data_IF_839947735947
#
_entry.id   IF_839947735947
#
_cell.length_a   1.000
_cell.length_b   1.000
_cell.length_c   1.000
_cell.angle_alpha   90.00
_cell.angle_beta   90.00
_cell.angle_gamma   90.00
#
_symmetry.space_group_name_H-M   'P 1'
#
loop_
_entity.id
_entity.type
_entity.pdbx_description
1 polymer ?
#
# COMPACT_ATOMS: atom_id res chain seq x y z
N UNK A 1 14.97 -2.48 16.68
CA UNK A 1 14.90 -1.40 16.03
C UNK A 1 13.85 -1.55 14.66
N UNK A 2 12.97 -0.78 14.56
CA UNK A 2 11.70 -0.75 14.28
C UNK A 2 12.32 -0.20 12.39
N UNK A 3 12.46 -1.56 11.33
CA UNK A 3 12.79 -1.19 10.15
C UNK A 3 11.33 -1.77 8.92
N UNK A 4 10.30 -1.94 9.61
CA UNK A 4 9.30 -2.44 8.63
C UNK A 4 8.05 -1.43 8.73
N UNK A 5 8.52 -0.29 8.29
CA UNK A 5 7.25 1.01 7.85
C UNK A 5 6.22 0.52 6.62
N UNK A 6 7.24 -0.22 6.11
CA UNK A 6 5.87 -0.95 5.01
C UNK A 6 4.77 -1.68 5.40
N UNK A 7 4.91 -2.57 6.11
CA UNK A 7 4.03 -3.20 7.09
C UNK A 7 3.01 -2.43 7.33
N UNK A 8 3.37 -1.61 8.77
CA UNK A 8 2.90 -1.07 9.11
C UNK A 8 3.48 0.47 10.12
N UNK A 9 3.27 1.68 10.60
CA UNK A 9 3.92 2.86 10.71
C UNK A 9 3.41 2.84 12.33
N UNK A 10 4.41 3.06 13.29
CA UNK A 10 3.71 4.23 14.23
C UNK A 10 2.95 5.26 14.22
N UNK A 11 1.66 4.88 15.19
CA UNK A 11 0.94 6.44 15.02
C UNK A 11 1.96 7.46 15.57
N UNK A 12 1.61 8.74 14.44
CA UNK A 12 2.24 9.96 15.41
C UNK A 12 1.31 10.42 16.52
N UNK A 13 2.26 10.66 17.35
CA UNK A 13 1.99 11.02 18.92
C UNK A 13 0.63 11.88 18.59
N UNK A 14 1.26 13.41 17.27
CA UNK A 14 0.30 14.19 17.40
C UNK A 14 -1.38 13.83 16.56
N UNK A 15 -1.41 12.84 16.01
CA UNK A 15 -2.39 12.13 15.29
C UNK A 15 -3.08 11.57 17.10
N UNK A 16 -2.36 10.34 17.89
CA UNK A 16 -2.72 9.92 18.86
C UNK A 16 -3.44 11.50 19.58
N UNK A 17 -2.65 12.29 19.98
CA UNK A 17 -3.64 13.42 20.54
C UNK A 17 -4.82 14.05 20.36
N UNK A 18 -4.73 13.91 18.78
CA UNK A 18 -6.30 14.46 17.78
C UNK A 18 -7.22 13.38 18.23
N UNK A 19 -6.98 11.84 18.37
CA UNK A 19 -8.04 10.77 18.62
C UNK A 19 -8.50 10.77 19.59
N UNK A 20 -7.87 11.02 21.03
CA UNK A 20 -7.95 10.81 22.44
C UNK A 20 -9.32 11.42 23.02
N UNK A 21 -9.89 12.66 22.28
CA UNK A 21 -10.94 13.15 22.83
C UNK A 21 -11.68 12.90 22.49
N UNK A 22 -12.03 12.00 20.99
CA UNK A 22 -13.00 11.22 20.31
C UNK A 22 -13.47 9.96 21.02
N UNK A 23 -12.53 9.33 21.53
CA UNK A 23 -13.06 8.20 22.32
C UNK A 23 -13.31 8.70 23.82
N UNK A 24 -13.38 9.39 24.56
CA UNK A 24 -12.94 9.28 26.07
C UNK A 24 -13.92 10.53 26.15
N UNK A 25 -14.40 11.60 25.35
CA UNK A 25 -15.62 12.88 25.88
C UNK A 25 -16.68 13.19 24.80
N UNK A 26 -16.06 13.35 23.66
CA UNK A 26 -16.70 13.32 22.31
C UNK A 26 -17.15 12.42 21.29
N UNK A 27 -17.39 10.90 22.13
CA UNK A 27 -17.50 9.52 21.66
C UNK A 27 -19.31 9.70 20.86
N UNK A 28 -20.12 10.64 20.32
CA UNK A 28 -21.16 10.64 19.76
C UNK A 28 -20.85 9.80 18.51
N UNK A 29 -22.22 9.02 18.25
CA UNK A 29 -22.28 8.67 16.45
C UNK A 29 -23.04 9.64 16.20
N UNK A 30 -21.86 10.14 14.73
CA UNK A 30 -22.83 10.82 13.81
C UNK A 30 -23.81 10.99 12.86
N UNK A 31 -24.48 9.56 13.08
CA UNK A 31 -25.67 9.33 12.66
C UNK A 31 -26.96 10.54 13.38
N UNK A 32 -26.53 10.35 14.97
CA UNK A 32 -27.02 11.05 16.28
C UNK A 32 -27.65 12.94 15.86
N UNK A 33 -27.99 12.81 14.96
CA UNK A 33 -27.95 14.42 14.98
C UNK A 33 -28.87 15.49 15.40
N UNK A 34 -29.88 14.66 16.68
CA UNK A 34 -30.84 15.29 17.02
C UNK A 34 -30.35 16.03 18.15
N UNK A 35 -29.07 15.54 18.55
CA UNK A 35 -28.16 16.32 20.03
C UNK A 35 -26.68 16.30 19.56
N UNK A 36 -26.47 17.45 20.50
CA UNK A 36 -24.75 17.90 20.08
C UNK A 36 -23.92 16.96 20.02
N UNK A 37 -23.37 16.03 21.31
CA UNK A 37 -22.48 14.86 20.65
C UNK A 37 -23.09 14.28 19.19
N UNK A 38 -23.44 13.52 18.61
CA UNK A 38 -23.72 13.53 17.31
C UNK A 38 -23.30 14.11 16.04
N UNK A 39 -23.90 15.71 16.22
CA UNK A 39 -23.71 16.57 15.62
C UNK A 39 -22.14 16.92 15.69
N UNK A 40 -21.31 17.25 16.46
CA UNK A 40 -20.26 17.15 16.61
C UNK A 40 -19.56 16.00 15.80
N UNK A 41 -19.94 15.01 16.28
CA UNK A 41 -19.06 13.68 15.38
C UNK A 41 -19.16 13.88 13.83
N UNK A 42 -20.16 14.07 13.22
CA UNK A 42 -20.57 14.44 12.20
C UNK A 42 -19.98 15.30 11.45
N UNK A 43 -19.74 16.25 12.44
CA UNK A 43 -18.55 17.71 12.40
C UNK A 43 -17.40 17.19 11.41
N UNK A 44 -17.02 16.35 12.46
CA UNK A 44 -15.46 15.71 12.36
C UNK A 44 -15.32 14.58 10.97
N UNK A 45 -16.11 13.96 10.72
CA UNK A 45 -17.05 13.17 9.31
C UNK A 45 -16.49 14.28 8.19
N UNK A 46 -17.29 15.16 8.32
CA UNK A 46 -17.15 16.49 6.98
C UNK A 46 -15.85 16.89 7.04
N UNK A 47 -15.21 17.51 8.04
CA UNK A 47 -13.74 18.03 7.94
C UNK A 47 -12.82 16.80 7.37
N UNK A 48 -12.76 15.78 7.87
CA UNK A 48 -11.90 14.50 7.33
C UNK A 48 -12.15 13.96 5.94
N UNK A 49 -12.95 14.12 5.15
CA UNK A 49 -13.71 14.37 4.32
C UNK A 49 -13.38 15.31 2.97
N UNK A 50 -13.10 16.42 3.48
CA UNK A 50 -12.89 17.73 2.63
C UNK A 50 -11.64 17.52 2.70
N UNK A 51 -10.58 17.22 4.19
CA UNK A 51 -8.94 17.18 3.78
C UNK A 51 -8.81 16.06 2.82
N UNK A 52 -9.09 14.96 3.02
CA UNK A 52 -8.88 13.55 2.36
C UNK A 52 -8.97 14.15 0.57
N UNK A 53 -10.30 14.47 0.72
CA UNK A 53 -10.68 15.17 -0.81
C UNK A 53 -10.00 16.19 -1.39
N UNK A 54 -9.38 17.30 -0.39
CA UNK A 54 -8.48 18.33 -0.91
C UNK A 54 -7.10 17.96 -1.45
N UNK A 55 -6.72 16.74 -0.58
CA UNK A 55 -5.38 16.17 -0.64
C UNK A 55 -5.41 15.58 -2.31
N UNK A 56 -6.58 14.70 -2.43
CA UNK A 56 -6.67 14.00 -3.92
C UNK A 56 -6.83 14.74 -5.09
N UNK A 57 -7.52 16.39 -4.67
CA UNK A 57 -7.85 16.98 -5.76
C UNK A 57 -9.18 16.75 -6.27
N UNK A 58 -10.42 16.31 -5.26
CA UNK A 58 -11.56 15.50 -5.21
C UNK A 58 -12.68 16.39 -4.62
N UNK A 59 -13.82 16.06 -4.82
CA UNK A 59 -15.18 16.52 -3.90
C UNK A 59 -14.83 15.54 -2.76
N UNK A 60 -15.35 16.16 -1.37
CA UNK A 60 -15.85 15.59 -0.39
C UNK A 60 -16.80 14.81 -0.65
N UNK A 61 -17.66 14.51 -1.35
CA UNK A 61 -18.50 13.59 -1.65
C UNK A 61 -18.19 12.41 -1.95
N UNK A 62 -16.81 12.46 -2.86
CA UNK A 62 -16.35 11.06 -3.76
C UNK A 62 -15.71 10.01 -2.63
N UNK A 63 -15.28 10.90 -1.14
CA UNK A 63 -15.01 9.54 -0.39
C UNK A 63 -16.02 9.13 0.82
N UNK A 64 -15.40 7.76 0.71
CA UNK A 64 -15.78 7.00 1.72
C UNK A 64 -15.26 6.06 2.18
N UNK A 65 -15.36 6.39 3.56
CA UNK A 65 -14.94 5.91 4.63
C UNK A 65 -14.60 4.22 4.71
N UNK A 66 -13.72 3.61 5.29
CA UNK A 66 -13.42 2.10 5.31
C UNK A 66 -12.85 1.53 6.25
N UNK A 67 -12.79 0.30 6.65
CA UNK A 67 -12.00 -0.32 7.91
C UNK A 67 -9.85 -0.65 7.20
N UNK A 68 -10.18 -0.24 6.14
CA UNK A 68 -8.60 -0.20 5.46
C UNK A 68 -8.85 -0.39 4.01
N UNK A 69 -7.31 -0.33 2.87
CA UNK A 69 -7.48 -0.49 2.01
C UNK A 69 -7.61 -1.85 1.39
N UNK A 70 -7.96 -2.92 2.46
CA UNK A 70 -8.45 -4.11 1.68
C UNK A 70 -9.89 -4.13 1.64
N UNK A 71 -10.94 -3.56 2.63
CA UNK A 71 -12.20 -3.53 2.32
C UNK A 71 -12.56 -2.33 1.04
N UNK A 72 -11.76 -1.33 0.85
CA UNK A 72 -11.39 -0.20 -0.15
C UNK A 72 -11.66 -1.24 -1.60
N UNK A 73 -10.59 -1.78 -2.18
CA UNK A 73 -10.25 -2.36 -3.01
C UNK A 73 -11.00 -3.07 -3.19
N UNK A 74 -12.22 -4.32 -2.31
CA UNK A 74 -12.80 -4.96 -2.32
C UNK A 74 -14.29 -4.73 -2.89
N UNK A 75 -14.26 -3.29 -2.51
CA UNK A 75 -15.95 -2.59 -2.52
C UNK A 75 -15.69 -2.46 -4.05
N UNK A 76 -14.70 -1.81 -4.40
CA UNK A 76 -14.21 -1.08 -5.75
C UNK A 76 -14.42 -2.15 -6.81
N UNK A 77 -13.87 -3.13 -6.25
CA UNK A 77 -13.44 -4.34 -7.47
C UNK A 77 -14.91 -5.40 -7.72
N UNK A 78 -15.46 -5.55 -6.56
CA UNK A 78 -16.42 -6.05 -6.60
C UNK A 78 -17.77 -5.80 -7.08
N UNK A 79 -18.01 -4.53 -6.32
CA UNK A 79 -18.72 -3.31 -6.36
C UNK A 79 -19.20 -2.50 -7.86
N UNK A 80 -18.25 -2.55 -9.18
CA UNK A 80 -17.90 -2.56 -9.95
C UNK A 80 -18.56 -3.54 -11.26
N UNK A 81 -18.10 -4.82 -11.09
CA UNK A 81 -18.42 -6.26 -11.40
C UNK A 81 -20.15 -6.43 -11.02
N UNK A 82 -20.30 -6.50 -9.57
CA UNK A 82 -21.98 -6.60 -9.37
C UNK A 82 -22.58 -5.79 -10.23
N UNK A 83 -21.98 -4.02 -10.38
CA UNK A 83 -22.91 -3.40 -11.03
C UNK A 83 -22.90 -3.38 -12.77
N UNK A 84 -22.11 -3.89 -13.01
CA UNK A 84 -21.65 -4.46 -14.75
C UNK A 84 -23.09 -4.99 -15.40
N UNK A 85 -23.14 -4.63 -16.73
CA UNK A 85 -24.22 -5.65 -17.45
C UNK A 85 -23.50 -6.09 -18.40
N UNK A 86 -22.73 -6.08 -19.15
CA UNK A 86 -21.60 -6.95 -19.62
C UNK A 86 -21.63 -8.49 -19.15
N UNK A 87 -22.02 -8.98 -20.39
CA UNK A 87 -21.79 -10.35 -20.42
C UNK A 87 -20.11 -11.25 -20.38
N UNK A 88 -20.07 -11.52 -19.36
CA UNK A 88 -18.32 -11.96 -19.26
C UNK A 88 -17.58 -10.95 -18.90
N UNK A 89 -17.90 -9.97 -17.92
CA UNK A 89 -16.76 -9.19 -17.38
C UNK A 89 -15.90 -9.32 -17.69
N UNK A 90 -14.53 -8.20 -17.99
CA UNK A 90 -13.20 -8.77 -17.88
C UNK A 90 -12.51 -7.79 -16.96
N UNK A 91 -11.59 -8.18 -16.10
CA UNK A 91 -10.56 -7.18 -14.98
C UNK A 91 -9.26 -7.52 -15.92
N UNK A 92 -8.71 -6.36 -15.78
CA UNK A 92 -7.25 -6.01 -16.07
C UNK A 92 -6.26 -6.22 -14.75
N UNK A 93 -4.98 -6.57 -14.46
CA UNK A 93 -4.54 -6.21 -13.32
C UNK A 93 -3.02 -6.81 -13.47
N UNK A 94 -2.32 -7.04 -12.49
CA UNK A 94 -1.15 -7.58 -12.17
C UNK A 94 -0.71 -8.16 -11.79
N UNK A 95 0.68 -9.40 -12.30
CA UNK A 95 0.90 -10.62 -10.83
C UNK A 95 1.65 -9.75 -10.05
N UNK A 96 1.78 -8.28 -9.89
CA UNK A 96 2.65 -7.81 -8.83
C UNK A 96 2.18 -6.92 -7.62
N UNK A 97 0.67 -7.01 -8.06
CA UNK A 97 -0.64 -6.07 -6.96
C UNK A 97 -0.23 -7.16 -6.02
N UNK A 98 -0.93 -6.52 -4.78
CA UNK A 98 -1.40 -6.82 -3.23
C UNK A 98 -2.14 -8.02 -3.44
N UNK A 99 -2.45 -9.29 -2.47
CA UNK A 99 -3.15 -10.01 -1.97
C UNK A 99 -4.77 -9.84 -2.25
N UNK A 100 -4.91 -8.56 -1.66
CA UNK A 100 -6.21 -7.86 -1.75
C UNK A 100 -6.56 -7.56 -2.83
N UNK A 101 -6.23 -7.68 -3.88
CA UNK A 101 -6.79 -7.51 -5.32
C UNK A 101 -6.49 -8.89 -5.88
N UNK A 102 -5.38 -9.43 -5.58
CA UNK A 102 -5.36 -10.83 -6.58
C UNK A 102 -5.91 -12.12 -5.83
N UNK A 103 -6.59 -12.06 -4.21
CA UNK A 103 -7.43 -12.80 -3.79
C UNK A 103 -9.22 -12.38 -4.18
N UNK A 104 -8.82 -11.23 -4.04
CA UNK A 104 -10.44 -10.77 -4.92
C UNK A 104 -10.72 -10.77 -6.56
N UNK A 105 -10.24 -11.17 -7.33
CA UNK A 105 -10.03 -10.90 -8.63
C UNK A 105 -10.00 -12.66 -8.64
N UNK A 106 -9.28 -13.66 -7.94
CA UNK A 106 -9.24 -15.19 -8.13
C UNK A 106 -11.06 -15.97 -7.71
N UNK A 107 -11.36 -14.76 -6.45
CA UNK A 107 -12.68 -15.20 -5.81
C UNK A 107 -13.56 -15.20 -7.66
N UNK A 108 -13.32 -14.03 -7.71
CA UNK A 108 -14.49 -12.97 -8.77
C UNK A 108 -14.33 -14.17 -10.33
N UNK A 109 -12.92 -14.82 -10.51
CA UNK A 109 -12.78 -15.88 -11.38
C UNK A 109 -13.93 -17.74 -11.16
N UNK A 110 -13.78 -17.76 -10.13
CA UNK A 110 -14.61 -18.74 -9.55
C UNK A 110 -16.51 -18.19 -10.27
N UNK A 111 -16.22 -16.99 -9.88
CA UNK A 111 -18.03 -16.64 -10.29
C UNK A 111 -18.02 -16.50 -11.86
N UNK A 112 -17.18 -16.61 -12.55
CA UNK A 112 -17.31 -16.41 -14.23
C UNK A 112 -16.56 -15.16 -14.16
N UNK A 113 -16.08 -14.35 -13.98
CA UNK A 113 -15.29 -13.35 -14.64
C UNK A 113 -14.09 -13.48 -14.96
N UNK A 114 -13.64 -12.71 -16.16
CA UNK A 114 -12.48 -13.21 -16.95
C UNK A 114 -11.55 -12.13 -16.53
N UNK A 115 -10.63 -12.19 -16.15
CA UNK A 115 -9.34 -11.52 -15.14
C UNK A 115 -8.16 -12.11 -15.85
N UNK A 116 -7.50 -10.90 -16.42
CA UNK A 116 -6.01 -10.92 -17.05
C UNK A 116 -5.24 -10.36 -15.91
N UNK A 117 -3.80 -11.03 -15.60
CA UNK A 117 -3.13 -11.17 -14.54
C UNK A 117 -1.77 -10.88 -15.11
N UNK A 118 -1.26 -9.29 -15.54
CA UNK A 118 -0.26 -9.18 -16.75
C UNK A 118 1.18 -9.35 -15.70
N UNK A 119 2.10 -9.58 -17.23
CA UNK A 119 3.52 -10.00 -16.63
C UNK A 119 3.55 -8.38 -16.25
N UNK A 120 4.91 -7.91 -15.75
CA UNK A 120 5.75 -7.15 -15.70
C UNK A 120 6.78 -7.05 -15.58
N UNK A 121 8.13 -5.84 -16.07
CA UNK A 121 9.07 -5.88 -16.67
C UNK A 121 9.61 -6.67 -15.25
N UNK A 122 10.97 -6.72 -15.54
CA UNK A 122 12.05 -7.24 -14.58
C UNK A 122 12.80 -5.90 -13.41
N UNK A 123 11.81 -4.54 -13.27
CA UNK A 123 11.91 -4.22 -12.36
C UNK A 123 10.58 -3.88 -11.47
N UNK A 124 9.69 -4.10 -12.12
CA UNK A 124 8.26 -4.41 -11.84
C UNK A 124 7.57 -3.23 -11.83
N UNK A 125 7.80 -2.72 -12.94
CA UNK A 125 6.92 -1.58 -13.56
C UNK A 125 6.61 -2.82 -14.87
N UNK A 126 5.10 -1.53 -15.13
CA UNK A 126 4.17 -2.27 -15.88
C UNK A 126 4.68 -2.28 -17.29
N UNK A 127 4.54 -3.10 -18.67
CA UNK A 127 4.20 -3.21 -19.73
C UNK A 127 3.29 -2.32 -20.68
N UNK A 128 4.00 -1.08 -20.90
CA UNK A 128 2.73 -0.73 -21.56
C UNK A 128 2.04 -1.16 -23.09
N UNK A 129 2.64 -1.85 -23.51
CA UNK A 129 2.75 -2.12 -24.77
C UNK A 129 1.19 -3.80 -24.70
N UNK A 130 2.01 -4.53 -23.30
CA UNK A 130 1.15 -5.66 -23.13
C UNK A 130 -0.03 -5.05 -22.66
N UNK A 131 -0.25 -4.20 -22.08
CA UNK A 131 -1.32 -3.67 -21.37
C UNK A 131 -2.22 -3.35 -22.44
N UNK A 132 -1.98 -2.54 -23.08
CA UNK A 132 -3.07 -1.96 -24.32
C UNK A 132 -3.41 -3.13 -24.90
N UNK A 133 -2.75 -3.91 -25.62
CA UNK A 133 -2.89 -5.51 -25.98
C UNK A 133 -4.10 -5.81 -25.37
N UNK A 134 -4.07 -6.28 -23.92
CA UNK A 134 -4.84 -6.61 -23.18
C UNK A 134 -6.61 -6.19 -23.19
N UNK A 135 -7.15 -4.54 -23.54
CA UNK A 135 -7.85 -4.04 -23.77
C UNK A 135 -8.59 -4.60 -24.59
N UNK A 136 -10.06 -4.88 -24.04
CA UNK A 136 -11.05 -5.70 -25.29
C UNK A 136 -13.03 -5.14 -24.73
N UNK A 137 -13.18 -5.07 -25.38
CA UNK A 137 -14.89 -5.02 -25.58
C UNK A 137 -15.53 -5.14 -24.02
N UNK A 138 -15.08 -6.14 -23.74
CA UNK A 138 -15.71 -6.66 -22.60
C UNK A 138 -14.48 -6.01 -21.30
N UNK A 139 -14.09 -5.40 -21.62
CA UNK A 139 -12.97 -5.08 -20.21
C UNK A 139 -13.81 -3.79 -19.47
N UNK A 140 -14.08 -3.94 -18.55
CA UNK A 140 -14.92 -2.91 -17.31
C UNK A 140 -14.36 -2.32 -16.12
N UNK A 141 -12.59 -2.83 -15.84
CA UNK A 141 -11.87 -2.36 -15.15
C UNK A 141 -10.64 -3.12 -14.99
N UNK A 142 -9.44 -1.73 -14.89
CA UNK A 142 -8.52 -1.96 -14.34
C UNK A 142 -7.85 -1.66 -13.57
N UNK A 143 -6.91 -2.29 -12.31
CA UNK A 143 -6.38 -2.52 -11.20
C UNK A 143 -5.15 -2.52 -11.20
N UNK A 144 -4.64 -1.57 -10.27
CA UNK A 144 -2.95 -1.10 -10.22
C UNK A 144 -2.74 -0.31 -9.26
N UNK A 145 -1.51 -1.20 -8.67
CA UNK A 145 -1.00 -0.93 -7.75
C UNK A 145 -0.22 0.35 -7.94
N UNK A 146 -0.50 1.48 -7.65
CA UNK A 146 0.70 2.55 -7.84
C UNK A 146 2.26 2.62 -7.04
N UNK A 147 2.18 2.08 -5.65
CA UNK A 147 3.71 1.73 -5.36
C UNK A 147 3.59 0.25 -4.96
N UNK A 148 4.39 -0.34 -5.20
CA UNK A 148 4.50 -1.53 -4.80
C UNK A 148 5.35 -1.58 -3.11
N UNK A 149 4.62 -2.31 -2.39
CA UNK A 149 5.24 -2.15 -1.07
C UNK A 149 6.30 -3.11 -0.90
N UNK A 150 6.73 -4.39 -1.70
CA UNK A 150 8.07 -5.16 -1.70
C UNK A 150 9.13 -4.46 -2.50
N UNK A 151 9.18 -3.97 -3.40
CA UNK A 151 10.27 -3.90 -4.12
C UNK A 151 10.50 -2.03 -4.53
N UNK A 152 9.53 -1.50 -4.14
CA UNK A 152 9.24 -0.16 -3.89
C UNK A 152 9.20 0.48 -5.57
N UNK A 153 8.90 -0.62 -6.42
CA UNK A 153 7.94 0.07 -7.92
C UNK A 153 7.28 1.14 -8.09
N UNK A 154 7.02 2.64 -8.13
CA UNK A 154 6.46 3.36 -8.52
C UNK A 154 5.96 3.09 -10.67
N UNK A 155 4.54 2.62 -10.41
CA UNK A 155 3.91 2.71 -11.26
C UNK A 155 3.77 3.94 -12.44
N UNK A 156 3.39 4.16 -13.54
CA UNK A 156 2.91 5.99 -14.17
C UNK A 156 1.33 5.65 -14.26
N UNK A 157 0.82 5.78 -13.47
CA UNK A 157 -0.53 6.17 -13.69
C UNK A 157 -1.27 6.98 -13.95
N UNK A 158 -0.64 7.82 -13.83
CA UNK A 158 -1.54 9.03 -15.30
C UNK A 158 -1.14 8.47 -16.40
N UNK A 159 -0.16 7.97 -17.11
CA UNK A 159 -0.37 7.10 -18.36
C UNK A 159 -1.44 6.18 -18.85
N UNK A 160 -1.52 5.45 -17.92
CA UNK A 160 -2.19 4.24 -17.26
C UNK A 160 -3.64 4.97 -17.69
N UNK A 161 -3.71 6.26 -16.44
CA UNK A 161 -5.38 6.56 -16.52
C UNK A 161 -5.55 7.02 -17.92
N UNK A 162 -4.72 8.17 -18.77
CA UNK A 162 -5.25 8.16 -20.11
C UNK A 162 -5.79 6.90 -21.14
N UNK A 163 -5.05 5.91 -20.95
CA UNK A 163 -5.48 5.04 -21.86
C UNK A 163 -6.36 4.01 -21.14
N UNK A 164 -6.67 3.99 -19.84
CA UNK A 164 -7.95 3.58 -19.32
C UNK A 164 -9.49 4.48 -20.05
N UNK A 165 -9.05 6.37 -19.66
CA UNK A 165 -9.98 7.48 -20.16
C UNK A 165 -10.15 7.32 -21.61
N UNK A 166 -9.38 7.02 -22.24
CA UNK A 166 -9.45 7.58 -23.61
C UNK A 166 -10.18 5.54 -23.98
N UNK A 167 -10.46 4.61 -23.14
CA UNK A 167 -11.40 3.40 -23.63
C UNK A 167 -12.73 3.04 -22.85
N UNK A 168 -12.84 4.53 -22.01
CA UNK A 168 -14.10 4.47 -21.04
C UNK A 168 -13.57 3.25 -19.99
N UNK A 169 -12.91 2.89 -19.84
CA UNK A 169 -12.64 1.76 -18.84
C UNK A 169 -12.36 2.12 -17.55
N UNK A 170 -12.74 2.37 -16.48
CA UNK A 170 -12.49 2.71 -14.98
C UNK A 170 -11.20 2.16 -14.78
N UNK A 171 -10.17 3.17 -13.95
CA UNK A 171 -9.18 2.70 -13.13
C UNK A 171 -9.29 2.89 -11.67
N UNK A 172 -9.22 1.78 -11.29
CA UNK A 172 -8.78 1.39 -9.31
C UNK A 172 -7.38 1.56 -9.33
N UNK A 173 -7.13 2.37 -8.40
CA UNK A 173 -5.61 2.95 -7.60
C UNK A 173 -5.53 1.72 -6.68
N UNK A 174 -4.61 0.99 -5.97
CA UNK A 174 -4.48 0.69 -4.60
C UNK A 174 -2.96 1.98 -4.10
N UNK A 175 -3.08 2.75 -3.59
CA UNK A 175 -2.52 3.82 -3.01
C UNK A 175 -2.20 3.54 -1.89
N UNK A 176 -2.53 2.35 -0.78
CA UNK A 176 -1.97 1.65 0.13
C UNK A 176 -0.69 2.30 0.41
N UNK A 177 0.67 2.25 -0.05
CA UNK A 177 1.90 2.54 -0.05
C UNK A 177 1.93 3.87 -0.18
N UNK A 178 1.41 4.22 -0.88
CA UNK A 178 1.84 5.96 -2.43
C UNK A 178 0.75 7.18 -1.44
N UNK A 179 -0.31 6.82 -1.05
CA UNK A 179 -1.15 7.97 -0.64
C UNK A 179 -0.06 8.55 0.81
N UNK A 180 0.04 9.92 0.78
CA UNK A 180 0.53 10.66 2.04
C UNK A 180 1.78 11.13 1.91
N UNK A 181 2.51 9.77 0.61
CA UNK A 181 4.17 10.22 0.29
C UNK A 181 4.52 9.94 -0.87
N UNK A 182 3.31 10.18 -2.17
CA UNK A 182 3.64 10.41 -3.00
C UNK A 182 2.72 11.34 -3.54
N UNK A 183 2.60 12.95 -4.24
CA UNK A 183 1.74 13.67 -4.43
C UNK A 183 0.67 12.83 -5.96
N UNK A 184 -0.24 12.91 -5.65
CA UNK A 184 -1.37 12.05 -6.36
C UNK A 184 -2.85 12.94 -6.72
N UNK A 185 -3.02 13.49 -7.83
CA UNK A 185 -4.10 13.96 -8.45
C UNK A 185 -5.31 13.39 -9.05
N UNK A 186 -6.31 12.50 -8.22
CA UNK A 186 -7.31 12.03 -8.87
C UNK A 186 -7.42 12.81 -10.86
N UNK A 187 -7.96 13.75 -10.69
CA UNK A 187 -8.41 14.65 -12.12
C UNK A 187 -7.43 14.30 -12.89
N UNK A 188 -6.04 14.72 -12.59
CA UNK A 188 -4.99 14.86 -13.64
C UNK A 188 -4.38 13.65 -14.15
N UNK A 189 -4.59 12.87 -13.02
CA UNK A 189 -3.89 11.28 -13.05
C UNK A 189 -4.68 10.23 -13.72
N UNK A 190 -6.40 10.64 -14.37
CA UNK A 190 -7.73 10.51 -14.53
C UNK A 190 -8.00 8.98 -14.24
N UNK A 191 -7.93 9.21 -12.58
CA UNK A 191 -8.39 7.63 -11.49
C UNK A 191 -9.36 8.12 -11.20
N UNK A 192 -10.32 6.55 -11.12
CA UNK A 192 -11.67 6.21 -11.40
C UNK A 192 -11.92 6.31 -9.77
N UNK A 193 -11.46 5.86 -9.21
CA UNK A 193 -11.42 5.34 -7.88
C UNK A 193 -9.90 4.72 -7.49
N UNK A 194 -9.86 5.19 -5.67
CA UNK A 194 -8.43 4.99 -5.07
C UNK A 194 -8.59 4.48 -3.84
N UNK A 195 -7.90 3.69 -3.06
CA UNK A 195 -8.15 2.69 -1.48
C UNK A 195 -7.04 3.82 -1.04
N UNK A 196 -7.02 3.69 0.14
CA UNK A 196 -6.03 4.40 0.67
C UNK A 196 -6.26 3.89 2.36
N UNK A 197 -5.35 3.80 3.11
CA UNK A 197 -4.97 3.58 4.70
C UNK A 197 -4.38 4.10 5.67
N UNK A 198 -4.59 4.44 6.63
CA UNK A 198 -4.64 5.09 7.58
C UNK A 198 -2.83 4.81 8.70
N UNK A 199 -2.78 3.71 8.70
CA UNK A 199 -1.58 2.51 9.65
C UNK A 199 -0.65 3.07 8.29
N UNK A 200 -0.66 2.93 7.02
CA UNK A 200 0.97 3.45 6.53
C UNK A 200 1.26 4.90 6.16
N UNK A 201 0.18 5.81 7.00
CA UNK A 201 1.43 6.95 6.86
C UNK A 201 0.83 7.35 8.02
N UNK A 202 1.52 6.80 8.93
CA UNK A 202 1.02 7.34 10.81
C UNK A 202 0.28 7.31 11.17
N UNK A 203 -0.75 6.82 10.58
CA UNK A 203 -2.09 6.76 11.17
C UNK A 203 -2.76 5.61 12.17
N UNK A 204 -3.94 5.58 12.02
CA UNK A 204 -4.12 4.58 12.90
C UNK A 204 -4.62 3.53 11.92
N UNK A 205 -4.18 1.74 12.76
CA UNK A 205 -5.13 0.64 12.32
C UNK A 205 -6.83 0.99 12.09
N UNK A 206 -7.32 0.08 11.21
CA UNK A 206 -8.87 -0.37 10.96
C UNK A 206 -9.44 0.76 10.67
N UNK A 207 -8.89 1.80 9.91
CA UNK A 207 -9.35 2.90 9.15
C UNK A 207 -8.75 2.89 7.67
N UNK A 208 -9.35 3.28 6.72
CA UNK A 208 -8.91 3.89 5.16
C UNK A 208 -10.28 4.55 4.33
N UNK A 209 -10.22 4.83 3.03
CA UNK A 209 -11.00 5.20 2.40
C UNK A 209 -10.84 4.57 1.17
N UNK A 210 -12.03 4.25 0.44
CA UNK A 210 -12.03 4.32 -1.50
C UNK A 210 -12.72 6.20 -1.54
N UNK A 211 -11.98 6.81 -2.68
CA UNK A 211 -12.15 7.62 -3.15
C UNK A 211 -13.14 7.08 -4.46
N UNK A 212 -13.90 7.63 -4.91
CA UNK A 212 -14.93 7.14 -6.09
C UNK A 212 -15.37 8.60 -6.79
N UNK A 213 -14.77 8.42 -7.91
CA UNK A 213 -15.81 9.53 -9.02
C UNK A 213 -17.07 9.54 -8.90
N UNK A 214 -17.64 10.53 -8.59
CA UNK A 214 -19.51 10.37 -9.06
C UNK A 214 -20.00 9.82 -10.00
N UNK A 215 -19.08 9.33 -11.13
CA UNK A 215 -19.79 9.09 -12.54
C UNK A 215 -19.91 7.20 -12.28
N UNK A 216 -18.80 7.24 -11.25
CA UNK A 216 -18.35 5.65 -11.14
C UNK A 216 -19.80 4.89 -10.37
N UNK A 217 -20.52 4.06 -10.72
CA UNK A 217 -21.50 3.04 -9.91
C UNK A 217 -20.92 1.93 -9.60
N UNK A 218 -21.09 1.82 -7.98
CA UNK A 218 -20.27 0.78 -7.38
C UNK A 218 -21.86 0.17 -6.68
N UNK A 219 -22.09 -1.21 -6.54
CA UNK A 219 -22.85 -2.02 -5.37
C UNK A 219 -22.26 -2.34 -4.24
N UNK A 220 -22.88 -1.37 -3.02
CA UNK A 220 -22.16 -1.67 -1.90
C UNK A 220 -22.09 -3.42 -1.36
N UNK A 221 -21.06 -3.50 -0.70
CA UNK A 221 -21.04 -4.75 0.08
C UNK A 221 -21.38 -4.75 1.14
N UNK A 222 -21.39 -3.60 2.20
CA UNK A 222 -22.30 -4.25 3.07
C UNK A 222 -23.44 -3.28 3.31
N UNK A 223 -24.49 -4.14 3.55
CA UNK A 223 -25.78 -3.91 3.91
C UNK A 223 -26.22 -3.09 5.48
N UNK A 224 -27.24 -1.97 5.17
CA UNK A 224 -27.38 -1.85 7.02
C UNK A 224 -28.01 -0.62 6.79
N UNK A 225 -27.81 0.31 8.03
CA UNK A 225 -28.48 1.78 7.98
C UNK A 225 -27.73 3.02 7.03
N UNK A 226 -27.66 3.06 6.00
CA UNK A 226 -27.39 3.43 4.56
C UNK A 226 -26.11 4.86 5.12
N UNK A 227 -25.38 4.71 5.76
CA UNK A 227 -23.99 5.50 6.13
C UNK A 227 -23.18 5.36 4.85
N UNK A 228 -22.38 6.80 4.60
CA UNK A 228 -21.43 7.12 3.36
C UNK A 228 -22.31 6.55 2.01
N UNK A 229 -23.08 7.49 1.72
CA UNK A 229 -23.94 8.08 1.08
C UNK A 229 -25.25 6.40 0.90
N UNK A 230 -24.78 5.45 1.58
CA UNK A 230 -25.20 3.98 0.97
C UNK A 230 -24.36 3.17 0.66
N UNK A 231 -23.21 3.56 0.42
CA UNK A 231 -22.47 2.63 -0.37
C UNK A 231 -21.22 1.79 1.04
N UNK A 232 -21.02 2.25 1.70
CA UNK A 232 -20.71 1.39 2.98
C UNK A 232 -21.40 1.80 4.70
N UNK A 233 -22.17 0.31 5.05
CA UNK A 233 -23.53 0.66 6.23
C UNK A 233 -22.09 0.41 7.15
N UNK A 234 -22.74 0.78 8.53
CA UNK A 234 -21.99 0.33 9.76
C UNK A 234 -21.36 1.72 10.72
N UNK A 235 -21.85 2.02 11.92
CA UNK A 235 -21.59 2.90 12.65
C UNK A 235 -19.91 3.37 12.03
N UNK A 236 -19.95 4.87 12.02
CA UNK A 236 -18.49 5.56 11.62
C UNK A 236 -17.38 5.51 12.53
N UNK A 237 -16.17 4.94 12.33
CA UNK A 237 -15.12 4.90 13.51
C UNK A 237 -14.84 6.61 13.63
N UNK A 238 -15.64 7.33 14.15
CA UNK A 238 -15.48 8.86 14.21
C UNK A 238 -13.78 9.28 14.52
N UNK A 239 -13.12 8.53 15.87
CA UNK A 239 -11.88 8.20 16.31
C UNK A 239 -10.64 8.66 14.83
N UNK A 240 -10.96 7.32 14.68
CA UNK A 240 -10.13 6.36 13.60
C UNK A 240 -9.95 7.24 12.39
N UNK A 241 -10.99 7.98 12.10
CA UNK A 241 -11.37 8.70 10.47
C UNK A 241 -10.34 10.16 10.97
N UNK A 242 -10.84 10.94 12.13
CA UNK A 242 -10.17 11.80 12.17
C UNK A 242 -8.76 11.74 12.22
N UNK A 243 -8.16 10.76 12.74
CA UNK A 243 -6.70 10.05 12.93
C UNK A 243 -5.89 9.96 11.80
N UNK A 244 -7.08 9.59 10.21
CA UNK A 244 -6.28 9.34 8.78
C UNK A 244 -6.25 10.65 8.35
N UNK A 245 -7.08 11.25 8.77
CA UNK A 245 -7.05 13.32 8.03
C UNK A 245 -6.06 13.95 8.91
N UNK A 246 -5.98 13.57 9.70
CA UNK A 246 -4.97 14.52 10.69
C UNK A 246 -3.33 13.65 9.92
N UNK A 247 -3.16 12.21 10.00
CA UNK A 247 -2.06 11.57 9.57
C UNK A 247 -1.62 12.32 8.38
N UNK A 248 -2.63 12.14 7.18
CA UNK A 248 -2.47 12.51 6.28
C UNK A 248 -2.13 14.26 6.25
N UNK A 249 -2.86 15.56 6.92
CA UNK A 249 -2.31 16.56 6.57
C UNK A 249 -0.77 16.38 7.28
N UNK A 250 -0.02 15.93 8.04
CA UNK A 250 1.00 15.83 8.74
C UNK A 250 1.82 15.47 7.64
N UNK A 251 1.72 14.44 6.90
CA UNK A 251 2.24 13.99 5.75
C UNK A 251 2.55 14.93 4.71
N UNK A 252 1.51 15.64 4.29
CA UNK A 252 1.64 16.65 3.35
C UNK A 252 2.34 17.74 3.78
N UNK A 253 2.61 18.51 4.95
CA UNK A 253 3.05 19.57 5.69
C UNK A 253 4.40 19.34 6.01
N UNK A 254 5.07 17.52 6.37
CA UNK A 254 6.54 17.33 6.42
C UNK A 254 7.00 16.69 4.72
N UNK A 255 5.73 16.43 3.95
CA UNK A 255 7.04 15.80 2.49
C UNK A 255 8.16 16.02 2.24
N UNK A 256 8.66 17.35 2.12
CA UNK A 256 9.91 17.70 1.62
C UNK A 256 10.49 17.05 2.99
N UNK A 257 10.37 17.12 4.01
CA UNK A 257 11.25 17.15 5.39
C UNK A 257 11.87 15.60 5.23
N UNK A 258 10.45 14.69 4.93
CA UNK A 258 10.48 13.39 5.33
C UNK A 258 11.41 12.45 4.23
N UNK A 259 10.73 13.29 3.08
CA UNK A 259 11.32 12.76 1.70
C UNK A 259 12.96 13.09 1.89
N UNK A 260 13.60 14.09 2.67
CA UNK A 260 15.11 14.59 2.54
C UNK A 260 15.69 13.27 3.91
N UNK A 261 15.37 13.56 5.10
CA UNK A 261 15.36 12.57 5.76
C UNK A 261 15.53 11.37 5.64
N UNK A 262 14.23 10.67 4.83
CA UNK A 262 14.40 8.96 4.66
C UNK A 262 15.40 8.82 3.41
N UNK A 263 15.97 9.84 2.97
CA UNK A 263 16.73 9.45 1.68
C UNK A 263 18.06 9.34 2.01
N UNK A 264 18.41 10.40 3.27
CA UNK A 264 19.30 10.48 3.70
C UNK A 264 20.06 9.23 4.74
N UNK A 265 18.85 8.80 5.15
CA UNK A 265 18.92 7.13 5.73
C UNK A 265 19.20 6.25 5.44
N UNK A 266 18.29 6.07 3.89
CA UNK A 266 18.37 4.91 3.19
C UNK A 266 19.68 5.18 2.61
N UNK A 267 20.37 6.14 2.19
CA UNK A 267 21.62 6.54 1.66
C UNK A 267 22.85 5.73 2.65
N UNK A 268 22.67 5.83 3.63
CA UNK A 268 23.60 5.37 4.81
C UNK A 268 23.63 4.34 5.07
N UNK A 269 22.49 3.45 5.25
CA UNK A 269 21.88 2.33 4.96
C UNK A 269 22.61 1.60 3.64
N UNK A 270 22.46 1.57 2.73
CA UNK A 270 23.29 1.47 1.50
C UNK A 270 24.67 1.30 1.50
N UNK A 271 25.17 3.16 1.90
CA UNK A 271 26.98 2.66 1.97
C UNK A 271 27.40 1.87 3.17
N UNK A 272 26.73 1.52 4.44
CA UNK A 272 27.28 0.33 5.32
C UNK A 272 26.96 -0.84 4.71
N UNK A 273 26.31 -1.27 3.67
CA UNK A 273 26.13 -2.64 2.96
C UNK A 273 27.31 -2.71 2.09
N UNK A 274 27.39 -1.87 1.04
CA UNK A 274 28.40 -1.67 0.42
C UNK A 274 30.29 -1.01 0.74
N UNK A 275 30.43 -0.92 1.95
CA UNK A 275 31.70 -0.79 2.72
C UNK A 275 31.71 -2.00 3.21
N UNK A 276 30.75 -3.37 3.35
CA UNK A 276 30.95 -4.40 4.24
C UNK A 276 31.79 -5.85 3.02
N UNK A 277 31.92 -5.54 2.04
CA UNK A 277 32.35 -6.25 1.13
C UNK A 277 31.27 -7.89 1.47
N UNK A 278 29.77 -7.27 0.97
CA UNK A 278 28.48 -8.50 1.14
C UNK A 278 28.55 -8.51 -0.70
N UNK A 279 28.34 -9.79 -1.14
CA UNK A 279 27.39 -9.58 -2.27
C UNK A 279 25.93 -9.12 -2.19
N UNK A 280 25.33 -8.58 -2.91
CA UNK A 280 24.13 -8.17 -2.49
C UNK A 280 23.44 -8.02 -4.30
N UNK A 281 21.90 -8.16 -4.25
CA UNK A 281 21.50 -7.74 -5.68
C UNK A 281 20.37 -6.77 -5.20
N UNK A 282 20.09 -5.57 -5.72
CA UNK A 282 18.64 -4.69 -5.30
C UNK A 282 17.66 -5.17 -6.38
N UNK A 283 16.79 -5.20 -5.66
CA UNK A 283 15.48 -6.10 -6.43
C UNK A 283 14.48 -5.01 -6.36
N UNK A 284 13.71 -4.99 -8.02
CA UNK A 284 13.21 -3.70 -8.48
C UNK A 284 13.95 -2.50 -8.40
N UNK A 285 13.20 -1.51 -8.81
CA UNK A 285 14.31 -0.50 -9.56
C UNK A 285 15.20 0.41 -9.00
N UNK A 286 16.29 0.55 -9.33
CA UNK A 286 17.53 1.49 -9.18
C UNK A 286 16.87 3.40 -8.71
N UNK A 287 16.31 3.84 -9.45
CA UNK A 287 15.65 4.44 -9.29
C UNK A 287 14.23 5.08 -9.13
N UNK A 288 13.78 5.84 -9.10
CA UNK A 288 12.05 6.42 -9.01
C UNK A 288 11.12 5.48 -8.06
N UNK A 289 12.10 4.97 -6.77
CA UNK A 289 11.38 4.34 -6.11
C UNK A 289 10.65 4.69 -4.88
N UNK A 290 9.85 3.55 -4.23
CA UNK A 290 9.08 4.00 -3.16
C UNK A 290 9.85 4.79 -2.04
N UNK A 291 9.97 5.39 -1.23
CA UNK A 291 10.92 6.15 -0.22
C UNK A 291 10.67 5.32 0.58
N UNK A 292 11.88 4.95 0.82
CA UNK A 292 12.62 4.44 2.40
C UNK A 292 11.97 3.01 1.91
N UNK A 293 12.13 2.30 0.75
CA UNK A 293 12.20 0.90 0.71
C UNK A 293 13.49 0.59 -0.45
N UNK A 294 14.00 -0.30 0.63
CA UNK A 294 15.05 -0.96 0.51
C UNK A 294 14.75 -2.64 0.16
N UNK A 295 14.73 -3.40 -0.63
CA UNK A 295 14.44 -4.76 -0.96
C UNK A 295 15.82 -4.97 -1.87
N UNK A 296 16.50 -6.11 -1.23
CA UNK A 296 18.10 -6.47 -1.17
C UNK A 296 17.65 -8.09 -1.21
N UNK A 297 18.69 -8.98 -2.28
CA UNK A 297 18.95 -10.27 -1.92
C UNK A 297 20.39 -10.38 -1.32
N UNK A 298 20.71 -10.82 -0.04
CA UNK A 298 22.00 -11.23 0.24
C UNK A 298 22.43 -12.29 -0.40
N UNK A 299 23.43 -12.19 -1.28
CA UNK A 299 24.11 -13.30 -2.07
C UNK A 299 24.46 -14.60 -0.81
N UNK A 300 23.68 -15.75 -1.09
CA UNK A 300 24.21 -16.72 -0.04
C UNK A 300 23.53 -16.88 1.37
N UNK A 301 23.14 -16.34 1.60
CA UNK A 301 22.03 -15.57 2.94
C UNK A 301 20.82 -16.35 2.73
N UNK A 302 20.41 -17.31 3.93
CA UNK A 302 18.99 -17.68 3.64
C UNK A 302 18.29 -16.50 4.68
N UNK A 303 17.28 -16.02 4.41
CA UNK A 303 16.76 -14.58 4.97
C UNK A 303 15.98 -15.35 6.14
N UNK A 304 15.62 -16.38 6.21
CA UNK A 304 14.53 -16.84 7.20
C UNK A 304 15.22 -17.29 8.55
N UNK A 305 16.63 -17.84 8.14
CA UNK A 305 17.51 -17.52 9.38
C UNK A 305 17.79 -16.41 9.77
N UNK A 306 18.33 -15.46 8.77
CA UNK A 306 19.03 -14.13 9.28
C UNK A 306 17.96 -13.45 9.95
N UNK A 307 16.54 -13.11 10.02
CA UNK A 307 15.84 -12.38 10.36
C UNK A 307 15.23 -13.61 11.85
N UNK A 308 15.53 -14.79 11.82
CA UNK A 308 15.51 -15.72 13.11
C UNK A 308 16.58 -15.08 14.03
N UNK A 309 17.85 -14.33 13.23
CA UNK A 309 18.94 -14.29 14.37
C UNK A 309 19.21 -13.09 14.84
N UNK A 310 18.15 -11.89 13.95
CA UNK A 310 18.19 -10.42 14.72
C UNK A 310 16.75 -10.20 15.01
N UNK A 311 16.47 -11.08 15.89
CA UNK A 311 14.25 -10.33 15.94
C UNK A 311 14.29 -9.27 17.55
N UNK A 312 15.34 -8.34 17.51
CA UNK A 312 15.52 -7.20 17.63
C UNK A 312 15.52 -5.96 16.46
N UNK A 313 15.66 -6.13 15.42
CA UNK A 313 15.36 -5.41 14.21
C UNK A 313 14.47 -5.84 13.02
N UNK A 314 13.29 -5.43 13.81
CA UNK A 314 11.87 -5.37 12.85
C UNK A 314 12.63 -5.32 10.87
N UNK A 315 12.56 -6.65 10.22
CA UNK A 315 12.41 -6.22 8.94
C UNK A 315 11.75 -7.37 8.44
N UNK A 316 11.05 -7.16 6.90
CA UNK A 316 10.47 -8.05 6.30
C UNK A 316 10.95 -9.19 5.34
N UNK A 317 11.35 -10.58 4.99
CA UNK A 317 11.50 -11.27 4.22
C UNK A 317 10.48 -10.90 3.25
N UNK A 318 11.28 -11.22 1.38
CA UNK A 318 10.73 -10.75 0.68
C UNK A 318 9.17 -11.71 0.87
N UNK A 319 8.45 -12.39 1.16
CA UNK A 319 7.49 -12.91 1.49
C UNK A 319 6.52 -12.72 2.68
N UNK A 320 6.46 -11.11 3.56
CA UNK A 320 5.93 -10.88 4.94
C UNK A 320 4.74 -10.36 4.48
N UNK A 321 3.68 -11.34 4.86
CA UNK A 321 2.15 -11.42 5.02
C UNK A 321 1.68 -12.70 4.67
N UNK A 322 2.03 -13.93 4.40
CA UNK A 322 0.95 -15.29 4.65
C UNK A 322 1.62 -15.91 5.98
N UNK A 323 0.46 -15.86 6.91
CA UNK A 323 0.37 -16.87 7.61
C UNK A 323 0.48 -18.25 7.43
N UNK A 324 1.62 -19.06 7.90
CA UNK A 324 1.75 -20.76 7.61
C UNK A 324 2.32 -21.30 6.01
N UNK A 325 2.96 -20.60 5.31
CA UNK A 325 3.23 -21.16 3.96
C UNK A 325 5.02 -20.55 3.53
N UNK A 326 5.92 -21.26 4.01
CA UNK A 326 7.21 -20.54 3.31
C UNK A 326 7.38 -20.83 2.12
N UNK A 327 6.36 -19.99 1.00
CA UNK A 327 6.60 -19.85 -0.02
C UNK A 327 7.54 -18.02 -0.46
N UNK A 328 8.17 -18.21 -1.72
CA UNK A 328 9.01 -17.30 -1.95
C UNK A 328 7.39 -16.13 -2.54
N UNK A 329 8.05 -14.55 -2.67
CA UNK A 329 7.11 -13.55 -2.71
C UNK A 329 6.93 -13.97 -4.50
N UNK A 330 5.62 -13.48 -4.34
CA UNK A 330 4.54 -13.40 -5.71
C UNK A 330 5.05 -12.62 -6.75
N UNK A 331 5.86 -11.54 -5.76
CA UNK A 331 6.26 -10.15 -6.02
C UNK A 331 7.83 -10.73 -6.84
N UNK A 332 8.53 -11.15 -6.10
CA UNK A 332 9.89 -11.62 -6.44
C UNK A 332 9.97 -12.69 -7.98
N UNK A 333 9.17 -13.61 -7.64
CA UNK A 333 8.93 -14.44 -9.13
C UNK A 333 8.59 -13.35 -10.15
N UNK A 334 7.14 -12.68 -9.90
CA UNK A 334 7.01 -11.90 -10.85
C UNK A 334 7.81 -10.92 -11.78
N UNK A 335 9.04 -10.53 -11.27
CA UNK A 335 10.02 -9.71 -11.58
C UNK A 335 11.45 -10.65 -12.18
N UNK A 336 11.01 -11.83 -12.10
CA UNK A 336 11.71 -12.77 -12.74
C UNK A 336 13.10 -13.53 -11.84
N UNK A 337 12.58 -13.35 -10.24
CA UNK A 337 13.94 -13.38 -9.42
C UNK A 337 14.13 -14.88 -9.40
N UNK A 338 15.17 -15.79 -9.39
CA UNK A 338 15.29 -17.15 -9.01
C UNK A 338 14.94 -17.22 -7.36
N UNK A 339 14.82 -18.24 -7.11
CA UNK A 339 14.57 -18.66 -6.21
C UNK A 339 15.23 -18.81 -4.93
N UNK A 340 16.31 -19.06 -5.34
CA UNK A 340 17.53 -19.22 -4.47
C UNK A 340 17.60 -17.51 -4.20
N UNK A 341 17.73 -16.18 -4.87
CA UNK A 341 17.70 -15.20 -4.80
C UNK A 341 16.78 -14.84 -3.92
N UNK A 342 15.54 -14.84 -3.98
CA UNK A 342 14.43 -15.01 -3.30
C UNK A 342 14.26 -15.18 -2.14
N UNK A 343 14.42 -16.55 -1.59
CA UNK A 343 15.02 -17.08 -0.64
C UNK A 343 16.05 -16.10 0.10
N UNK A 344 16.61 -15.49 -0.14
CA UNK A 344 17.83 -14.67 0.61
C UNK A 344 17.26 -13.06 0.64
N UNK A 345 16.19 -13.07 -0.06
CA UNK A 345 15.31 -11.47 0.23
C UNK A 345 15.07 -11.08 1.35
N UNK A 346 15.48 -10.30 1.68
CA UNK A 346 14.97 -9.10 2.74
C UNK A 346 14.35 -7.97 2.27
N UNK A 347 13.25 -7.10 2.91
CA UNK A 347 13.00 -5.88 2.89
C UNK A 347 13.05 -5.33 3.99
N UNK A 348 13.81 -3.81 3.73
CA UNK A 348 14.27 -3.18 5.14
C UNK A 348 13.16 -1.42 4.11
N UNK A 349 12.54 -0.83 5.43
CA UNK A 349 11.48 -0.20 5.42
C UNK A 349 11.90 1.64 6.40
N UNK A 350 12.52 2.24 5.78
CA UNK A 350 12.79 3.04 6.89
C UNK A 350 11.20 4.03 6.85
N UNK A 351 11.84 4.84 7.57
CA UNK A 351 10.20 6.00 8.17
C UNK A 351 10.54 7.15 8.79
N UNK A 352 9.88 7.93 8.86
CA UNK A 352 9.99 9.13 9.77
C UNK A 352 10.57 9.26 11.17
N UNK A 353 10.21 8.12 11.69
CA UNK A 353 10.81 7.79 13.01
C UNK A 353 12.71 7.09 13.75
N UNK A 354 12.56 7.11 12.48
CA UNK A 354 13.72 5.91 12.02
C UNK A 354 15.03 7.42 12.62
N UNK A 355 16.46 7.02 12.83
CA UNK A 355 17.62 7.77 13.06
C UNK A 355 18.77 7.16 12.63
N UNK A 356 19.92 8.26 12.26
CA UNK A 356 20.78 7.42 12.04
C UNK A 356 21.78 6.48 12.65
N UNK A 357 21.48 6.34 14.07
CA UNK A 357 21.92 5.64 15.38
C UNK A 357 21.34 3.88 14.71
N UNK A 358 20.06 4.08 14.72
CA UNK A 358 19.24 2.95 14.40
C UNK A 358 19.74 2.17 12.94
N UNK A 359 20.15 2.85 12.07
CA UNK A 359 20.10 2.28 10.92
C UNK A 359 21.93 1.75 10.66
N UNK A 360 22.49 2.52 11.53
CA UNK A 360 23.95 2.04 11.26
C UNK A 360 24.32 1.04 12.49
N UNK A 361 23.69 0.98 13.78
CA UNK A 361 23.47 -0.65 14.41
C UNK A 361 22.65 -1.58 13.53
N UNK A 362 21.49 -1.28 12.89
CA UNK A 362 21.14 -2.45 11.74
C UNK A 362 21.61 -2.86 11.03
N UNK A 363 22.48 -2.26 9.99
CA UNK A 363 23.32 -2.74 8.96
C UNK A 363 24.25 -3.38 9.49
N UNK A 364 25.08 -2.74 10.77
CA UNK A 364 26.33 -3.62 10.82
C UNK A 364 25.98 -5.13 11.94
N UNK A 365 24.72 -5.11 12.24
CA UNK A 365 23.79 -6.35 12.55
C UNK A 365 23.64 -7.56 11.93
N UNK A 366 23.42 -6.71 10.47
CA UNK A 366 22.59 -7.86 9.52
C UNK A 366 23.98 -8.08 8.68
N UNK A 367 24.87 -6.87 8.28
CA UNK A 367 26.15 -7.80 8.18
C UNK A 367 26.98 -8.50 8.96
N UNK A 368 27.54 -8.37 9.94
CA UNK A 368 27.87 -9.48 11.08
C UNK A 368 27.25 -10.10 11.05
N UNK A 369 25.96 -10.76 11.11
CA UNK A 369 25.12 -12.29 10.93
C UNK A 369 25.10 -12.70 9.80
N UNK A 370 25.43 -12.05 8.62
CA UNK A 370 24.97 -12.81 6.92
C UNK A 370 26.89 -13.76 6.67
N UNK A 371 28.12 -12.57 7.63
CA UNK A 371 29.26 -12.72 6.86
C UNK A 371 29.22 -14.21 8.47
N UNK A 372 28.62 -14.18 9.34
CA UNK A 372 28.47 -15.20 10.50
C UNK A 372 28.10 -16.53 9.48
N UNK A 373 26.97 -16.67 8.84
CA UNK A 373 25.80 -17.38 8.17
C UNK A 373 26.93 -17.81 6.81
N UNK A 374 27.63 -17.21 6.21
CA UNK A 374 28.32 -17.50 4.60
C UNK A 374 29.63 -18.29 5.44
N UNK A 375 30.35 -17.81 6.65
CA UNK A 375 31.61 -18.76 6.76
C UNK A 375 31.22 -19.94 7.63
N UNK A 376 30.19 -20.28 8.35
CA UNK A 376 29.92 -21.60 8.71
C UNK A 376 29.28 -22.45 7.63
N UNK A 377 28.70 -21.53 6.43
CA UNK A 377 28.22 -22.89 5.33
C UNK A 377 29.64 -23.21 4.31
N UNK A 378 30.81 -22.17 4.57
CA UNK A 378 31.65 -22.74 3.95
C UNK A 378 32.35 -24.18 4.63
N UNK A 379 32.21 -23.63 5.98
CA UNK A 379 32.86 -24.58 6.96
C UNK A 379 32.44 -26.18 7.01
N UNK A 380 31.00 -26.19 6.61
CA UNK A 380 30.20 -27.18 6.66
C UNK A 380 30.63 -28.00 5.24
N UNK A 381 31.06 -27.35 4.28
CA UNK A 381 30.70 -27.97 2.68
C UNK A 381 32.54 -28.50 2.40
N UNK A 382 32.88 -28.36 3.56
CA UNK A 382 34.75 -28.61 3.59
C UNK A 382 34.96 -30.05 4.68
#
# INVERSE_FOLDING_TARGET
IYLDNNATTKVDPRVLDKMVPYLQENYGNASSIGHNYGKEAKKIIDYSKRVISKILNANANEIIFTSGATESLNLGIKGVISNSKIDNPHIITFKTEHKAVLDTCLFLEESGVNVDYLDVQTDGSVDLERFIQSINDNTVLVVLLHANNEIGTINPIRTIGRICKENNIPLLVDAAQSFGKIPIDVQNDFISMLAGSGHKIYGPKGVGFLYKNKNIHITPLMHGGGHEMGYRSGTLNVPGILGLSEAATICQELYKKDKKHINDLSSQFMEHLSNANIDFIINGPKVNRLLGNINISLVGVDATWLTTMIPEIAIARGSACTSDTIQPSHVLRAIGLKDELSDSAIRVSIGRFNNSKEIKIAAETIVGKSKEYINKRLIMNL
#
